data_IF_477216455242
#
_entry.id   IF_477216455242
#
_cell.length_a   1.000
_cell.length_b   1.000
_cell.length_c   1.000
_cell.angle_alpha   90.00
_cell.angle_beta   90.00
_cell.angle_gamma   90.00
#
_symmetry.space_group_name_H-M   'P 1'
#
loop_
_entity.id
_entity.type
_entity.pdbx_description
1 polymer ?
#
# COMPACT_ATOMS: atom_id res chain seq x y z
N UNK A 1 -33.56 8.18 -0.27
CA UNK A 1 -32.18 8.97 -0.22
C UNK A 1 -31.21 8.46 0.82
N UNK A 2 -31.46 7.27 1.37
CA UNK A 2 -30.14 6.16 2.18
C UNK A 2 -29.51 6.07 1.04
N UNK A 3 -29.71 5.69 -0.29
CA UNK A 3 -28.71 4.17 -1.02
C UNK A 3 -27.71 6.03 -1.58
N UNK A 4 -28.17 6.94 -1.72
CA UNK A 4 -27.23 8.22 -2.69
C UNK A 4 -26.07 8.65 -1.51
N UNK A 5 -26.60 8.74 -0.16
CA UNK A 5 -25.79 9.10 0.95
C UNK A 5 -24.34 8.00 1.20
N UNK A 6 -24.67 6.73 1.16
CA UNK A 6 -23.86 5.33 1.30
C UNK A 6 -23.12 5.45 0.13
N UNK A 7 -23.55 5.77 -1.40
CA UNK A 7 -22.84 5.70 -2.52
C UNK A 7 -21.56 7.03 -2.57
N UNK A 8 -22.01 8.05 -2.15
CA UNK A 8 -21.48 9.26 -1.54
C UNK A 8 -20.27 8.84 -0.70
N UNK A 9 -20.22 8.68 0.39
CA UNK A 9 -19.60 7.95 1.15
C UNK A 9 -18.69 7.00 1.04
N UNK A 10 -18.66 5.77 0.38
CA UNK A 10 -17.68 5.11 -0.72
C UNK A 10 -16.92 5.80 -1.52
N UNK A 11 -17.75 7.33 -2.19
CA UNK A 11 -16.86 7.08 -3.07
C UNK A 11 -15.60 8.38 -2.97
N UNK A 12 -15.95 8.70 -1.48
CA UNK A 12 -15.04 9.70 -0.76
C UNK A 12 -14.18 9.08 0.36
N UNK A 13 -14.24 7.12 0.91
CA UNK A 13 -13.41 6.81 1.43
C UNK A 13 -12.36 6.23 0.17
N UNK A 14 -12.90 6.10 -0.92
CA UNK A 14 -11.92 6.07 -2.09
C UNK A 14 -11.22 6.93 -2.58
N UNK A 15 -11.63 7.86 -2.73
CA UNK A 15 -10.75 9.13 -3.01
C UNK A 15 -9.70 9.20 -1.59
N UNK A 16 -9.85 9.08 -0.85
CA UNK A 16 -9.21 9.66 0.65
C UNK A 16 -8.02 8.42 0.41
N UNK A 17 -8.44 7.23 -0.03
CA UNK A 17 -7.99 6.13 0.12
C UNK A 17 -6.60 6.21 -1.11
N UNK A 18 -6.60 6.52 -2.35
CA UNK A 18 -6.06 7.15 -3.07
C UNK A 18 -5.04 8.14 -2.87
N UNK A 19 -5.64 9.52 -2.37
CA UNK A 19 -4.72 10.52 -1.74
C UNK A 19 -3.87 9.60 -1.02
N UNK A 20 -4.30 8.82 0.68
CA UNK A 20 -3.16 7.50 1.40
C UNK A 20 -2.20 7.45 0.56
N UNK A 21 -2.26 6.42 -0.47
CA UNK A 21 -1.56 5.65 -1.21
C UNK A 21 -0.74 6.54 -2.09
N UNK A 22 -1.15 7.84 -2.59
CA UNK A 22 0.19 8.26 -3.27
C UNK A 22 0.94 9.58 -2.47
N UNK A 23 0.21 10.43 -1.43
CA UNK A 23 1.58 10.11 -0.25
C UNK A 23 2.08 9.41 -0.01
N UNK A 24 2.35 8.32 0.65
CA UNK A 24 3.01 7.21 1.17
C UNK A 24 4.02 6.40 -0.22
N UNK A 25 3.37 6.59 -1.44
CA UNK A 25 4.19 6.72 -2.81
C UNK A 25 5.16 7.70 -2.67
N UNK A 26 4.76 8.95 -2.55
CA UNK A 26 5.95 10.04 -2.57
C UNK A 26 6.98 9.94 -1.93
N UNK A 27 6.48 9.69 -0.39
CA UNK A 27 7.26 9.09 0.55
C UNK A 27 8.31 8.32 0.46
N UNK A 28 8.04 7.08 -0.20
CA UNK A 28 8.65 5.66 -0.41
C UNK A 28 10.08 6.44 -1.86
N UNK A 29 9.42 6.81 -3.07
CA UNK A 29 9.92 7.25 -4.10
C UNK A 29 11.22 8.43 -3.41
N UNK A 30 10.89 9.19 -2.71
CA UNK A 30 11.92 10.35 -2.18
C UNK A 30 13.02 9.54 -1.03
N UNK A 31 12.85 8.37 -0.52
CA UNK A 31 13.58 7.87 -0.33
C UNK A 31 14.41 6.97 -1.05
N UNK A 32 13.68 6.42 -2.36
CA UNK A 32 14.66 5.84 -3.05
C UNK A 32 15.40 6.52 -3.62
N UNK A 33 15.23 7.94 -4.14
CA UNK A 33 16.35 8.94 -4.47
C UNK A 33 17.57 8.96 -3.79
N UNK A 34 17.33 9.03 -2.31
CA UNK A 34 17.76 9.64 -1.64
C UNK A 34 19.04 8.15 -1.20
N UNK A 35 18.76 6.92 -1.42
CA UNK A 35 19.45 5.90 -1.14
C UNK A 35 20.01 5.63 -2.62
N UNK A 36 19.35 5.77 -3.45
CA UNK A 36 20.40 6.35 -5.35
C UNK A 36 21.72 7.26 -5.18
N UNK A 37 21.24 8.51 -4.92
CA UNK A 37 22.39 9.39 -4.22
C UNK A 37 23.58 9.14 -3.71
N UNK A 38 23.00 8.66 -2.74
CA UNK A 38 24.09 8.33 -1.31
C UNK A 38 24.97 7.80 -1.82
N UNK A 39 24.49 6.39 -2.62
CA UNK A 39 24.64 5.01 -3.15
C UNK A 39 26.28 5.50 -3.97
N UNK A 40 25.73 6.57 -4.93
CA UNK A 40 26.46 7.25 -5.77
C UNK A 40 27.74 8.13 -5.71
N UNK A 41 27.58 8.73 -4.29
CA UNK A 41 28.72 9.42 -3.82
C UNK A 41 29.18 8.35 -3.18
N UNK A 42 28.80 7.07 -2.41
CA UNK A 42 30.13 6.78 -1.96
C UNK A 42 30.99 5.81 -2.66
N UNK A 43 30.53 5.27 -4.54
CA UNK A 43 31.23 5.32 -5.15
C UNK A 43 32.10 6.02 -5.89
N UNK A 44 32.01 7.31 -5.69
CA UNK A 44 33.13 8.10 -6.13
C UNK A 44 32.25 9.25 -7.30
N UNK A 45 31.10 8.55 -7.56
CA UNK A 45 30.35 9.18 -8.74
C UNK A 45 29.68 10.27 -8.32
N UNK A 46 29.41 11.71 -8.87
CA UNK A 46 28.20 12.71 -9.15
C UNK A 46 27.64 12.69 -10.64
N UNK A 47 26.70 11.99 -10.10
CA UNK A 47 25.44 11.79 -11.31
C UNK A 47 24.56 13.15 -11.18
N UNK A 48 23.79 13.55 -12.40
CA UNK A 48 23.14 14.55 -12.61
C UNK A 48 21.55 14.20 -11.81
N UNK A 49 20.97 15.01 -11.72
CA UNK A 49 19.84 14.80 -10.56
C UNK A 49 18.58 14.39 -11.52
N UNK A 50 18.95 14.33 -13.18
CA UNK A 50 17.82 13.57 -13.87
C UNK A 50 18.34 12.20 -14.06
N UNK A 51 19.20 12.06 -14.13
CA UNK A 51 19.75 10.49 -13.26
C UNK A 51 19.52 9.74 -12.55
N UNK A 52 19.77 10.44 -11.36
CA UNK A 52 19.67 10.08 -9.62
C UNK A 52 18.10 9.25 -9.80
N UNK A 53 16.80 10.53 -10.37
CA UNK A 53 15.45 10.13 -10.40
C UNK A 53 15.41 9.23 -11.65
N UNK A 54 15.47 8.68 -12.68
CA UNK A 54 15.18 7.54 -13.67
C UNK A 54 15.56 6.57 -13.37
N UNK A 55 17.59 6.52 -12.48
CA UNK A 55 17.58 4.94 -11.60
C UNK A 55 16.78 5.19 -10.24
N UNK A 56 16.47 5.75 -9.82
CA UNK A 56 15.40 5.54 -8.62
C UNK A 56 14.09 4.86 -8.73
N UNK A 57 13.52 5.48 -10.43
CA UNK A 57 12.45 5.03 -10.96
C UNK A 57 12.50 3.91 -11.49
N UNK A 58 13.56 3.44 -12.10
CA UNK A 58 13.43 2.08 -12.55
C UNK A 58 13.95 0.80 -11.46
N UNK A 59 14.21 1.17 -10.57
CA UNK A 59 14.59 0.87 -9.20
C UNK A 59 12.99 0.33 -8.28
N UNK A 60 12.20 1.33 -8.06
CA UNK A 60 10.57 0.78 -7.95
C UNK A 60 10.34 0.27 -8.83
N UNK A 61 10.15 0.12 -9.73
CA UNK A 61 9.60 -0.55 -10.94
C UNK A 61 10.00 -1.80 -11.02
N UNK A 62 10.79 -1.99 -10.96
CA UNK A 62 11.94 -3.58 -10.58
C UNK A 62 11.36 -4.31 -9.45
N UNK A 63 11.29 -3.49 -8.20
CA UNK A 63 10.77 -3.87 -6.90
C UNK A 63 8.82 -4.05 -7.21
N UNK A 64 8.40 -3.38 -8.02
CA UNK A 64 7.05 -3.42 -8.28
C UNK A 64 6.95 -5.13 -8.73
N UNK A 65 7.74 -5.18 -9.99
CA UNK A 65 7.59 -6.68 -11.05
C UNK A 65 7.93 -7.72 -10.16
N UNK A 66 8.88 -7.28 -8.86
CA UNK A 66 9.56 -8.39 -8.04
C UNK A 66 7.96 -8.98 -7.18
N UNK A 67 7.21 -8.13 -7.07
CA UNK A 67 6.39 -8.14 -6.11
C UNK A 67 6.93 -7.85 -4.50
N UNK A 68 7.95 -7.12 -4.39
CA UNK A 68 8.10 -6.47 -3.01
C UNK A 68 7.58 -5.72 -2.47
N UNK A 69 6.38 -4.96 -3.45
CA UNK A 69 5.23 -4.46 -2.45
C UNK A 69 3.99 -4.76 -2.48
N UNK A 70 3.65 -6.15 -2.61
CA UNK A 70 2.64 -7.05 -2.67
C UNK A 70 2.22 -6.82 -0.98
N UNK A 71 0.91 -6.35 -1.10
CA UNK A 71 0.26 -5.92 0.38
C UNK A 71 0.02 -7.21 0.59
N UNK A 72 0.47 -8.28 1.71
CA UNK A 72 -0.10 -9.35 2.12
C UNK A 72 -1.41 -8.92 3.19
N UNK A 73 -2.41 -8.69 1.96
CA UNK A 73 -4.26 -8.44 2.86
C UNK A 73 -4.53 -9.37 3.79
N UNK A 74 -3.74 -9.84 4.64
CA UNK A 74 -3.79 -10.89 5.89
C UNK A 74 -5.04 -9.94 6.80
N UNK A 75 -5.70 -10.44 7.06
CA UNK A 75 -6.73 -9.67 8.68
C UNK A 75 -7.96 -9.06 7.60
N UNK A 76 -8.87 -9.32 7.25
CA UNK A 76 -10.32 -8.43 6.85
C UNK A 76 -11.22 -9.52 6.81
N UNK A 77 -11.80 -10.92 7.22
CA UNK A 77 -12.26 -11.42 7.50
C UNK A 77 -13.10 -11.55 8.90
N UNK A 78 -13.97 -11.04 9.42
CA UNK A 78 -14.98 -11.14 10.66
C UNK A 78 -15.46 -12.55 10.83
N UNK A 79 -14.51 -13.26 11.40
CA UNK A 79 -15.25 -13.98 12.20
C UNK A 79 -15.91 -13.40 13.15
N UNK A 80 -17.35 -13.21 12.64
CA UNK A 80 -18.09 -13.56 13.51
C UNK A 80 -18.56 -14.98 13.83
N UNK A 81 -18.06 -15.37 14.80
CA UNK A 81 -17.80 -16.31 16.07
C UNK A 81 -19.73 -16.44 16.86
N UNK A 82 -20.64 -16.35 15.69
CA UNK A 82 -22.07 -16.23 16.85
C UNK A 82 -21.64 -17.52 17.46
N UNK A 83 -21.60 -17.21 19.02
CA UNK A 83 -21.87 -18.01 20.01
C UNK A 83 -22.98 -19.23 19.95
N UNK A 84 -22.51 -19.92 18.68
CA UNK A 84 -23.20 -21.33 18.73
C UNK A 84 -22.72 -22.00 19.86
N UNK A 85 -23.37 -21.74 21.30
CA UNK A 85 -23.25 -22.66 22.19
C UNK A 85 -24.11 -23.86 21.77
N UNK A 86 -23.60 -24.86 21.93
CA UNK A 86 -23.52 -26.15 21.43
C UNK A 86 -24.67 -26.51 22.53
N UNK A 87 -26.45 -26.17 22.77
CA UNK A 87 -27.06 -26.35 23.53
C UNK A 87 -27.43 -27.85 23.17
N UNK A 88 -26.76 -28.56 23.92
CA UNK A 88 -26.59 -29.73 23.83
C UNK A 88 -28.77 -30.32 24.32
N UNK A 89 -29.34 -30.06 23.74
CA UNK A 89 -30.29 -30.24 23.82
C UNK A 89 -31.00 -31.06 22.88
N UNK A 90 -31.58 -32.22 22.88
CA UNK A 90 -32.84 -32.68 22.60
C UNK A 90 -32.89 -34.19 21.82
N UNK A 91 -32.86 -34.92 22.94
CA UNK A 91 -33.54 -36.28 22.00
C UNK A 91 -33.56 -36.58 20.70
N UNK A 92 -33.36 -37.92 20.19
CA UNK A 92 -33.49 -39.07 19.43
C UNK A 92 -32.40 -39.96 19.10
#
# INVERSE_FOLDING_TARGET
>A
MSSIRSILRGLLASVIGILVIGLLATIVFTIAIFVVSTGAGLAGYDPSADFVVLSAALVVVAVILTGGFTPRLSGGRGDDETDETFDDRTFN
#
